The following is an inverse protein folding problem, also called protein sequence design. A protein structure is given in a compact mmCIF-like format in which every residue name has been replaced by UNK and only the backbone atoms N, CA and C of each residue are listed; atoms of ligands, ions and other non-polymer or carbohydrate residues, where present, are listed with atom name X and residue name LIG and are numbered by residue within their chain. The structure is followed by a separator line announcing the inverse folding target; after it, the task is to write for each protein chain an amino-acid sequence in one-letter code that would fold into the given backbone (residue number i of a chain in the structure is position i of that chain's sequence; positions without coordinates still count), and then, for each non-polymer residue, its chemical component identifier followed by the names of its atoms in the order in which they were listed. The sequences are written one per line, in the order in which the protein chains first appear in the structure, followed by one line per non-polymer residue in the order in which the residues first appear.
data_IF_386679241790
#
_entry.id   IF_386679241790
#
_cell.length_a   1.000
_cell.length_b   1.000
_cell.length_c   1.000
_cell.angle_alpha   90.00
_cell.angle_beta   90.00
_cell.angle_gamma   90.00
#
_symmetry.space_group_name_H-M   'P 1'
#
loop_
_entity.id
_entity.type
_entity.pdbx_description
1 polymer ?
#
# COMPACT_ATOMS: atom_id res chain seq x y z
N UNK A 1 34.29 29.08 31.54
CA UNK A 1 33.40 27.58 31.06
C UNK A 1 32.87 27.58 30.25
N UNK A 2 33.43 26.16 29.64
CA UNK A 2 32.53 25.50 27.83
C UNK A 2 31.55 25.01 28.78
N UNK A 3 30.59 25.23 27.89
CA UNK A 3 29.28 24.51 27.80
C UNK A 3 29.64 23.57 27.54
N UNK A 4 29.38 22.35 28.58
CA UNK A 4 29.47 21.04 28.14
C UNK A 4 27.88 20.76 28.12
N UNK A 5 27.23 21.13 26.67
CA UNK A 5 25.70 20.42 26.23
C UNK A 5 26.09 19.12 25.32
N UNK A 6 26.68 18.43 25.89
CA UNK A 6 26.63 16.84 25.55
C UNK A 6 25.61 16.85 25.10
N UNK A 7 25.13 17.02 23.72
CA UNK A 7 24.08 15.60 23.16
C UNK A 7 24.01 14.59 23.77
N UNK A 8 23.18 14.08 24.85
CA UNK A 8 22.95 12.75 24.70
C UNK A 8 22.07 12.16 23.35
N UNK A 9 22.82 11.62 22.79
CA UNK A 9 22.60 10.92 22.17
C UNK A 9 21.11 9.53 22.62
N UNK A 10 20.20 9.87 22.27
CA UNK A 10 19.01 8.63 23.33
C UNK A 10 19.29 7.66 22.47
N UNK A 11 19.80 6.65 23.55
CA UNK A 11 20.36 5.24 23.05
C UNK A 11 19.04 4.53 22.47
N UNK A 12 19.00 3.78 21.47
CA UNK A 12 18.02 3.11 20.82
C UNK A 12 17.80 2.05 21.45
N UNK A 13 16.56 1.88 21.78
CA UNK A 13 16.05 0.80 22.57
C UNK A 13 16.30 -0.20 21.74
N UNK A 14 16.03 -1.56 21.90
CA UNK A 14 17.06 -2.62 21.79
C UNK A 14 15.41 -2.77 20.10
N UNK A 15 14.42 -2.95 21.03
CA UNK A 15 13.47 -2.79 19.73
C UNK A 15 13.78 -1.85 18.51
N UNK A 16 13.79 -0.66 18.71
CA UNK A 16 14.03 0.14 17.73
C UNK A 16 15.64 -0.73 16.83
N UNK A 17 16.05 -0.90 17.06
CA UNK A 17 17.56 -1.51 16.73
C UNK A 17 17.30 -2.74 16.12
N UNK A 18 16.37 -3.96 16.51
CA UNK A 18 15.52 -4.95 15.92
C UNK A 18 15.02 -4.49 14.56
N UNK A 19 13.82 -3.46 14.67
CA UNK A 19 13.60 -2.69 13.37
C UNK A 19 13.94 -2.54 12.37
N UNK A 20 15.59 -1.48 12.89
CA UNK A 20 16.37 -1.35 11.63
C UNK A 20 17.23 -2.65 11.02
N UNK A 21 17.54 -3.27 11.94
CA UNK A 21 18.42 -4.58 11.47
C UNK A 21 16.81 -5.71 10.73
N UNK A 22 16.12 -5.28 10.90
CA UNK A 22 14.99 -6.11 10.10
C UNK A 22 14.70 -5.36 8.36
N UNK A 23 14.68 -4.05 8.79
CA UNK A 23 15.39 -3.53 7.22
C UNK A 23 16.02 -3.71 6.53
N UNK A 24 17.07 -3.79 7.27
CA UNK A 24 18.57 -3.99 6.79
C UNK A 24 18.34 -5.34 5.83
N UNK A 25 17.55 -6.36 6.43
CA UNK A 25 17.27 -7.72 5.72
C UNK A 25 16.60 -7.84 5.07
N UNK A 26 15.53 -7.06 4.71
CA UNK A 26 14.81 -6.72 3.68
C UNK A 26 15.50 -6.33 2.42
N UNK A 27 16.31 -5.41 2.53
CA UNK A 27 16.98 -5.00 1.75
C UNK A 27 17.84 -5.89 0.62
N UNK A 28 18.86 -6.74 1.74
CA UNK A 28 19.45 -7.90 1.44
C UNK A 28 18.57 -9.18 0.68
N UNK A 29 17.26 -9.36 0.35
CA UNK A 29 16.37 -9.87 0.49
C UNK A 29 16.36 -11.33 1.31
N UNK A 30 16.80 -10.83 2.35
CA UNK A 30 16.62 -11.61 3.49
C UNK A 30 14.94 -11.93 4.61
N UNK A 31 14.34 -12.15 3.47
CA UNK A 31 13.06 -11.96 4.45
C UNK A 31 12.71 -12.83 5.47
N UNK A 32 13.18 -14.08 5.65
CA UNK A 32 12.66 -15.02 6.86
C UNK A 32 13.66 -14.24 8.10
N UNK A 33 14.64 -13.53 8.28
CA UNK A 33 15.75 -12.71 8.74
C UNK A 33 14.93 -11.62 9.23
N UNK A 34 14.53 -10.67 8.27
CA UNK A 34 13.76 -9.71 8.43
C UNK A 34 12.27 -9.91 9.24
N UNK A 35 11.65 -11.33 9.53
CA UNK A 35 10.72 -11.55 9.52
C UNK A 35 10.84 -11.63 11.21
N UNK A 36 11.80 -12.45 11.77
CA UNK A 36 12.30 -12.48 13.17
C UNK A 36 12.51 -11.39 13.45
N UNK A 37 13.39 -10.15 13.04
CA UNK A 37 13.75 -9.09 13.69
C UNK A 37 12.31 -8.18 14.15
N UNK A 38 11.44 -8.11 12.65
CA UNK A 38 10.24 -7.00 13.20
C UNK A 38 9.61 -7.92 14.27
N UNK A 39 9.35 -8.90 14.75
CA UNK A 39 8.75 -9.68 15.28
C UNK A 39 9.21 -10.00 16.52
N UNK A 40 10.42 -9.14 17.19
CA UNK A 40 10.80 -8.77 18.13
C UNK A 40 11.21 -7.59 18.01
N UNK A 41 11.21 -6.67 17.50
CA UNK A 41 10.49 -5.03 17.60
C UNK A 41 9.73 -5.01 17.86
N UNK A 42 8.33 -5.62 17.82
CA UNK A 42 7.38 -5.61 17.75
C UNK A 42 6.86 -6.49 19.79
N UNK A 43 7.40 -6.95 19.72
CA UNK A 43 6.76 -7.67 21.10
C UNK A 43 7.93 -6.03 21.96
N UNK A 44 9.41 -5.62 21.53
CA UNK A 44 9.99 -4.60 22.34
C UNK A 44 9.23 -3.32 22.34
N UNK A 45 8.54 -2.99 21.12
CA UNK A 45 7.78 -1.83 21.31
C UNK A 45 6.42 -2.12 21.51
N UNK A 46 5.87 -3.48 22.26
CA UNK A 46 4.64 -3.27 22.79
C UNK A 46 5.17 -3.43 24.30
N UNK A 47 6.39 -3.52 24.92
CA UNK A 47 6.76 -3.51 26.09
C UNK A 47 6.90 -2.16 26.77
N UNK A 48 7.51 -1.47 25.99
CA UNK A 48 7.85 0.37 25.56
C UNK A 48 6.17 0.83 25.71
N UNK A 49 5.30 0.45 25.22
CA UNK A 49 4.41 1.17 24.87
C UNK A 49 4.25 2.06 23.61
N UNK A 50 5.36 1.77 22.66
CA UNK A 50 5.33 2.72 21.55
C UNK A 50 4.26 2.32 20.47
N UNK A 51 3.24 3.35 20.63
CA UNK A 51 2.50 2.85 19.29
C UNK A 51 2.98 3.09 17.74
N UNK A 52 3.45 3.82 17.63
CA UNK A 52 4.00 4.28 16.35
C UNK A 52 5.19 2.95 15.63
N UNK A 53 5.99 2.32 16.72
CA UNK A 53 6.87 1.28 16.39
C UNK A 53 5.69 -0.23 16.29
N UNK A 54 4.90 0.02 17.62
CA UNK A 54 3.78 -1.43 16.57
C UNK A 54 3.11 -1.30 15.32
N UNK A 55 2.82 0.14 14.92
CA UNK A 55 1.95 -0.08 13.60
C UNK A 55 3.21 -0.34 12.69
N UNK A 56 4.37 0.11 12.77
CA UNK A 56 5.48 0.01 11.74
C UNK A 56 5.86 -1.49 11.71
N UNK A 57 6.07 -2.32 13.02
CA UNK A 57 6.24 -3.43 12.76
C UNK A 57 5.76 -4.57 12.75
N UNK A 58 4.32 -3.97 13.03
CA UNK A 58 3.27 -4.90 12.48
C UNK A 58 2.89 -4.92 10.57
N UNK A 59 2.70 -3.20 10.46
CA UNK A 59 2.99 -3.26 8.97
C UNK A 59 3.92 -4.32 8.40
N UNK A 60 5.60 -4.26 8.26
CA UNK A 60 6.58 -4.90 7.69
C UNK A 60 5.95 -6.42 7.68
N UNK A 61 5.92 -7.16 9.16
CA UNK A 61 4.98 -8.43 9.08
C UNK A 61 3.83 -8.68 7.75
N UNK A 62 2.65 -7.52 7.52
CA UNK A 62 2.01 -7.78 6.70
C UNK A 62 2.35 -8.13 5.62
N UNK A 63 3.56 -6.79 5.23
CA UNK A 63 4.43 -7.24 3.80
C UNK A 63 4.74 -8.39 3.40
N UNK A 64 5.55 -8.71 4.66
CA UNK A 64 5.95 -10.19 4.22
C UNK A 64 5.01 -11.71 4.07
N UNK A 65 4.03 -11.14 4.77
CA UNK A 65 2.84 -12.57 4.82
C UNK A 65 2.39 -12.51 3.52
N UNK A 66 1.98 -10.99 2.83
CA UNK A 66 1.62 -10.97 1.17
C UNK A 66 2.63 -11.25 0.36
N UNK A 67 3.89 -10.97 0.20
CA UNK A 67 5.12 -11.53 -0.27
C UNK A 67 4.82 -13.30 -0.40
N UNK A 68 4.85 -14.01 0.77
CA UNK A 68 4.75 -15.29 1.33
C UNK A 68 3.75 -15.98 0.58
N UNK A 69 2.65 -15.37 0.27
CA UNK A 69 1.13 -15.34 0.04
C UNK A 69 0.03 -15.87 1.18
N UNK A 70 0.78 -15.77 1.93
CA UNK A 70 -0.23 -15.94 3.73
C UNK A 70 -1.17 -14.63 4.02
N UNK A 71 -1.64 -14.40 2.87
CA UNK A 71 -3.14 -13.82 2.49
C UNK A 71 -3.66 -13.16 3.83
N UNK A 72 -3.95 -14.50 4.65
CA UNK A 72 -5.32 -13.98 5.73
C UNK A 72 -3.95 -13.73 7.42
N UNK A 73 -3.19 -14.15 7.24
CA UNK A 73 -2.45 -13.26 8.56
C UNK A 73 -1.86 -11.35 7.60
N UNK A 74 -1.49 -11.83 6.29
CA UNK A 74 -1.76 -10.09 5.43
C UNK A 74 -2.45 -9.05 6.15
N UNK A 75 -4.00 -9.94 5.90
CA UNK A 75 -4.99 -9.44 6.50
C UNK A 75 -5.14 -8.81 7.90
N UNK A 76 -4.97 -9.85 8.48
CA UNK A 76 -4.97 -9.46 10.31
C UNK A 76 -4.08 -8.32 10.74
N UNK A 77 -3.07 -8.54 10.30
CA UNK A 77 -1.82 -7.48 10.48
C UNK A 77 -2.35 -6.21 10.22
N UNK A 78 -2.63 -6.06 8.19
CA UNK A 78 -2.95 -4.69 8.20
C UNK A 78 -4.22 -4.05 8.60
N UNK A 79 -5.17 -5.52 9.01
CA UNK A 79 -6.53 -4.31 10.05
C UNK A 79 -6.01 -3.98 11.83
N UNK A 80 -5.13 -4.67 12.28
CA UNK A 80 -4.35 -4.28 13.46
C UNK A 80 -3.77 -2.64 13.14
N UNK A 81 -2.91 -2.49 11.65
CA UNK A 81 -2.21 -1.41 11.36
C UNK A 81 -3.10 -0.57 11.16
N UNK A 82 -4.56 -0.70 10.80
CA UNK A 82 -5.71 0.54 10.31
C UNK A 82 -6.38 0.47 12.08
N UNK A 83 -6.47 -0.56 12.80
CA UNK A 83 -6.87 0.13 14.08
C UNK A 83 -6.36 1.11 14.81
N UNK A 84 -4.88 0.60 14.61
CA UNK A 84 -4.14 1.56 15.48
C UNK A 84 -3.87 3.17 14.92
N UNK A 85 -4.23 2.90 13.82
CA UNK A 85 -4.50 4.34 12.83
C UNK A 85 -5.27 5.27 13.40
N UNK A 86 -6.21 4.37 13.07
CA UNK A 86 -7.56 5.06 13.48
C UNK A 86 -7.98 5.60 15.23
N UNK A 87 -7.81 4.85 15.80
CA UNK A 87 -7.42 5.61 17.34
C UNK A 87 -6.33 6.64 17.33
N UNK A 88 -5.16 6.82 16.17
CA UNK A 88 -4.77 8.19 16.25
C UNK A 88 -5.02 9.45 15.62
N UNK A 89 -6.29 8.77 15.22
CA UNK A 89 -7.04 10.01 13.42
C UNK A 89 -5.83 9.92 12.70
N UNK A 90 -5.08 8.71 12.15
CA UNK A 90 -3.84 9.27 11.01
C UNK A 90 -4.65 8.49 10.05
N UNK A 91 -5.43 9.12 8.88
CA UNK A 91 -6.26 8.83 7.92
C UNK A 91 -5.46 9.09 6.92
N UNK A 92 -3.71 9.19 6.70
CA UNK A 92 -2.56 8.81 5.66
C UNK A 92 -2.67 7.54 5.82
N UNK A 93 -1.95 7.15 6.95
CA UNK A 93 -1.31 5.72 7.10
C UNK A 93 -2.52 4.69 6.78
N UNK A 94 -4.05 5.04 7.25
CA UNK A 94 -4.50 3.97 7.25
C UNK A 94 -5.27 4.30 5.30
N UNK A 95 -5.44 5.27 4.97
CA UNK A 95 -5.19 5.06 3.38
C UNK A 95 -4.08 4.29 2.82
N UNK A 96 -2.76 4.50 3.40
CA UNK A 96 -1.75 3.53 2.54
C UNK A 96 -2.22 1.81 3.13
N UNK A 97 -2.35 1.39 3.95
CA UNK A 97 -3.02 -0.13 4.45
C UNK A 97 -3.88 -0.11 3.29
N UNK A 98 -4.87 0.68 3.08
CA UNK A 98 -6.08 0.15 2.10
C UNK A 98 -5.72 0.48 0.45
N UNK A 99 -5.06 0.66 0.40
CA UNK A 99 -4.06 0.37 -1.09
C UNK A 99 -3.41 -0.95 -0.89
N UNK A 100 -2.69 -1.48 0.33
CA UNK A 100 -1.92 -2.90 0.41
C UNK A 100 -3.08 -3.87 0.34
N UNK A 101 -4.34 -3.53 1.45
CA UNK A 101 -5.38 -4.74 0.70
C UNK A 101 -5.93 -4.74 0.08
N UNK A 102 -6.36 -3.31 -0.94
CA UNK A 102 -6.97 -3.43 -2.60
C UNK A 102 -5.94 -4.75 -2.96
N UNK A 103 -4.74 -4.47 -3.02
CA UNK A 103 -3.86 -5.48 -3.60
C UNK A 103 -4.18 -6.63 -3.21
N UNK A 104 -4.11 -7.18 -2.16
CA UNK A 104 -3.67 -8.63 -1.68
C UNK A 104 -5.00 -8.95 -2.10
N UNK A 105 -6.33 -8.26 -2.16
CA UNK A 105 -7.57 -8.94 -2.27
C UNK A 105 -7.55 -9.36 -4.12
N UNK A 106 -7.16 -8.46 -4.52
CA UNK A 106 -6.61 -8.37 -5.99
C UNK A 106 -5.46 -9.99 -6.48
N UNK A 107 -4.36 -10.32 -5.80
CA UNK A 107 -3.70 -11.03 -5.69
C UNK A 107 -4.09 -12.05 -5.30
N UNK A 108 -4.80 -12.53 -4.04
CA UNK A 108 -5.61 -13.54 -4.14
C UNK A 108 -6.73 -13.95 -4.85
N UNK A 109 -7.17 -13.07 -5.88
CA UNK A 109 -8.73 -13.76 -7.05
C UNK A 109 -9.60 -13.08 -6.17
N UNK A 110 -10.21 -12.19 -4.96
CA UNK A 110 -11.27 -11.51 -4.60
C UNK A 110 -11.24 -10.49 -5.37
N UNK A 111 -11.60 -10.33 -6.66
CA UNK A 111 -11.78 -9.88 -7.30
C UNK A 111 -12.95 -8.08 -6.85
N UNK A 112 -14.00 -8.60 -6.66
CA UNK A 112 -14.95 -8.06 -6.05
C UNK A 112 -14.41 -7.08 -4.74
N UNK A 113 -14.25 -7.72 -3.70
CA UNK A 113 -13.58 -6.80 -2.88
C UNK A 113 -12.29 -5.89 -2.92
N UNK A 114 -11.78 -6.66 -4.02
CA UNK A 114 -10.61 -5.84 -4.67
C UNK A 114 -11.16 -4.30 -5.60
N UNK A 115 -12.05 -4.48 -6.03
CA UNK A 115 -12.78 -3.45 -6.78
C UNK A 115 -13.66 -2.44 -6.52
N UNK A 116 -14.26 -2.80 -5.20
CA UNK A 116 -14.54 -1.84 -4.29
C UNK A 116 -13.37 -1.25 -3.41
N UNK A 117 -12.87 -1.55 -3.40
CA UNK A 117 -11.43 -1.20 -2.47
C UNK A 117 -10.99 0.10 -3.45
N UNK A 118 -10.75 -0.43 -4.88
CA UNK A 118 -10.10 0.34 -5.85
C UNK A 118 -10.91 1.65 -6.13
N UNK A 119 -12.49 1.35 -6.05
CA UNK A 119 -13.19 2.50 -6.13
C UNK A 119 -13.15 3.47 -5.38
N UNK A 120 -13.20 2.97 -3.73
CA UNK A 120 -13.02 4.28 -2.49
C UNK A 120 -11.28 5.02 -2.62
N UNK A 121 -10.36 3.81 -3.19
CA UNK A 121 -9.49 4.91 -3.14
C UNK A 121 -9.20 6.01 -4.56
N UNK A 122 -10.33 5.29 -5.59
CA UNK A 122 -10.66 6.60 -6.63
C UNK A 122 -10.87 8.01 -6.09
N UNK A 123 -12.05 7.74 -4.92
CA UNK A 123 -12.96 8.22 -4.28
C UNK A 123 -12.23 9.73 -3.53
N UNK A 124 -10.95 9.01 -2.61
CA UNK A 124 -9.98 9.31 -1.85
C UNK A 124 -9.52 10.98 -2.74
N UNK A 125 -8.47 9.81 -4.05
CA UNK A 125 -8.01 10.40 -4.64
C UNK A 125 -8.31 11.67 -5.42
N UNK A 126 -9.53 11.42 -5.50
CA UNK A 126 -10.07 12.87 -6.24
C UNK A 126 -10.76 13.94 -5.20
N UNK A 127 -10.90 13.40 -4.18
CA UNK A 127 -11.02 14.51 -2.93
C UNK A 127 -9.72 15.09 -2.37
N UNK A 128 -8.59 14.50 -2.42
CA UNK A 128 -7.69 14.95 -2.75
C UNK A 128 -7.14 15.87 -3.72
N UNK A 129 -7.59 15.82 -4.73
CA UNK A 129 -7.21 16.83 -6.25
C UNK A 129 -6.08 16.04 -6.85
N UNK A 130 -5.81 14.69 -6.39
CA UNK A 130 -4.52 14.13 -7.10
C UNK A 130 -4.98 12.70 -8.48
N UNK A 131 -5.01 13.73 -9.49
CA UNK A 131 -5.43 13.21 -10.63
C UNK A 131 -4.31 11.92 -11.23
N UNK A 132 -2.83 12.71 -10.68
CA UNK A 132 -1.91 11.03 -11.05
C UNK A 132 -2.43 9.61 -9.90
N UNK A 133 -2.66 9.79 -8.68
CA UNK A 133 -3.08 9.21 -8.22
C UNK A 133 -4.16 8.14 -8.16
N UNK A 134 -5.58 9.15 -9.24
CA UNK A 134 -6.56 8.69 -9.71
C UNK A 134 -6.61 7.79 -11.08
N UNK A 135 -5.18 8.08 -11.94
CA UNK A 135 -4.88 7.64 -13.37
C UNK A 135 -4.19 6.28 -12.61
N UNK A 136 -3.26 6.29 -12.18
CA UNK A 136 -2.53 4.86 -11.62
C UNK A 136 -3.74 3.72 -11.08
N UNK A 137 -4.25 3.98 -10.16
CA UNK A 137 -5.40 3.51 -9.48
C UNK A 137 -6.46 2.88 -10.50
N UNK A 138 -7.19 3.56 -11.44
CA UNK A 138 -7.51 3.31 -12.25
C UNK A 138 -6.79 2.48 -13.65
N UNK A 139 -5.54 2.49 -13.52
CA UNK A 139 -4.84 1.81 -14.51
C UNK A 139 -4.72 -0.06 -13.84
N UNK A 140 -4.68 0.37 -12.44
CA UNK A 140 -4.66 -0.83 -11.60
C UNK A 140 -6.14 -1.69 -11.72
N UNK A 141 -7.12 -1.04 -11.79
CA UNK A 141 -8.55 -1.16 -11.41
C UNK A 141 -8.86 -2.22 -13.16
N UNK A 142 -8.32 -1.63 -13.82
CA UNK A 142 -8.25 -1.88 -15.35
C UNK A 142 -7.67 -3.61 -15.25
N UNK A 143 -6.66 -3.61 -14.77
CA UNK A 143 -6.04 -5.12 -14.61
C UNK A 143 -6.62 -5.85 -13.83
N UNK A 144 -7.54 -5.23 -12.70
CA UNK A 144 -8.28 -6.44 -11.92
C UNK A 144 -9.26 -7.14 -12.38
N UNK A 145 -10.07 -5.70 -13.02
CA UNK A 145 -11.57 -6.09 -13.88
C UNK A 145 -11.08 -7.52 -15.65
N UNK A 146 -10.05 -7.27 -16.07
CA UNK A 146 -10.08 -8.25 -17.08
C UNK A 146 -9.90 -9.43 -16.37
N UNK A 147 -8.86 -9.63 -15.14
CA UNK A 147 -8.28 -10.68 -14.76
C UNK A 147 -10.34 -11.61 -13.62
N UNK A 148 -11.08 -10.35 -13.94
CA UNK A 148 -12.80 -10.79 -13.58
C UNK A 148 -13.44 -11.22 -14.35
N UNK A 149 -13.24 -11.01 -15.86
CA UNK A 149 -13.77 -11.16 -17.29
C UNK A 149 -14.66 -10.08 -17.14
N UNK A 150 -14.29 -8.81 -17.01
CA UNK A 150 -15.18 -7.78 -17.40
C UNK A 150 -14.61 -6.61 -18.16
N UNK A 151 -14.09 -7.82 -19.31
CA UNK A 151 -13.46 -6.47 -20.31
C UNK A 151 -14.11 -5.13 -20.90
N UNK A 152 -15.23 -4.96 -20.41
CA UNK A 152 -16.02 -3.68 -20.56
C UNK A 152 -15.64 -2.46 -19.83
N UNK A 153 -15.59 -2.84 -18.62
CA UNK A 153 -15.58 -1.62 -17.46
C UNK A 153 -14.02 -1.47 -17.13
N UNK A 154 -12.82 -2.96 -17.35
CA UNK A 154 -11.69 -2.76 -18.16
C UNK A 154 -11.27 -1.56 -18.79
N UNK A 155 -11.87 -1.32 -20.03
CA UNK A 155 -11.77 -0.40 -21.45
C UNK A 155 -12.70 1.10 -20.69
N UNK A 156 -13.74 1.53 -19.95
CA UNK A 156 -14.18 2.43 -19.25
C UNK A 156 -12.96 2.85 -18.39
N UNK A 157 -12.31 2.06 -17.41
CA UNK A 157 -11.12 2.75 -16.43
C UNK A 157 -9.78 3.46 -17.42
N UNK A 158 -9.58 2.61 -18.40
CA UNK A 158 -8.99 3.09 -19.85
C UNK A 158 -9.15 4.56 -20.01
N UNK A 159 -10.65 4.87 -20.63
CA UNK A 159 -11.45 5.85 -21.33
C UNK A 159 -11.17 7.05 -20.27
N UNK A 160 -11.39 6.70 -19.32
CA UNK A 160 -11.31 7.50 -17.69
C UNK A 160 -9.70 8.23 -17.98
N UNK A 161 -9.09 7.96 -17.73
CA UNK A 161 -7.74 7.94 -17.65
C UNK A 161 -7.35 8.89 -18.41
N UNK A 162 -7.79 8.34 -19.82
CA UNK A 162 -7.36 9.39 -21.48
C UNK A 162 -8.09 10.78 -21.14
N UNK A 163 -9.29 10.92 -20.49
CA UNK A 163 -9.59 12.10 -20.40
C UNK A 163 -9.40 12.60 -19.43
N UNK A 164 -8.39 12.36 -17.93
CA UNK A 164 -7.81 13.11 -17.13
C UNK A 164 -6.74 13.71 -17.78
N UNK A 165 -5.99 12.88 -18.52
CA UNK A 165 -4.49 13.01 -19.28
C UNK A 165 -5.22 14.00 -20.55
N UNK A 166 -6.02 14.00 -21.24
CA UNK A 166 -6.31 15.28 -21.99
C UNK A 166 -6.55 16.64 -21.16
N UNK A 167 -7.58 16.70 -19.94
CA UNK A 167 -7.73 17.30 -19.62
C UNK A 167 -6.64 18.54 -19.35
N UNK A 168 -5.02 17.89 -18.97
CA UNK A 168 -4.20 18.54 -18.56
C UNK A 168 -3.25 18.24 -19.41
N UNK A 169 -3.30 18.17 -21.17
CA UNK A 169 -3.00 18.24 -22.59
C UNK A 169 -2.06 17.53 -22.40
N UNK A 170 -1.78 16.02 -22.03
CA UNK A 170 -0.75 15.08 -22.08
C UNK A 170 -1.32 14.02 -23.29
N UNK A 171 -1.28 14.78 -24.48
CA UNK A 171 -1.61 14.05 -25.33
C UNK A 171 -1.44 12.63 -25.90
N UNK A 172 -0.64 12.34 -25.68
CA UNK A 172 0.61 10.94 -25.79
C UNK A 172 -0.18 10.08 -24.74
N UNK A 173 -0.22 10.51 -23.60
CA UNK A 173 -0.91 9.61 -22.60
C UNK A 173 -2.07 9.08 -22.75
N UNK A 174 -3.03 10.36 -23.27
CA UNK A 174 -4.37 9.99 -23.48
C UNK A 174 -4.14 9.40 -24.97
N UNK A 175 -3.63 9.48 -26.10
CA UNK A 175 -3.71 8.23 -26.85
C UNK A 175 -3.21 7.05 -26.49
N UNK A 176 -2.52 6.47 -25.99
CA UNK A 176 -2.03 5.51 -25.10
C UNK A 176 -2.72 4.57 -24.78
N UNK A 177 -3.69 5.52 -23.77
CA UNK A 177 -5.16 4.77 -22.65
C UNK A 177 -6.08 4.76 -23.61
N UNK A 178 -6.02 5.67 -24.44
CA UNK A 178 -7.70 5.21 -25.33
C UNK A 178 -7.37 3.75 -26.59
N UNK A 179 -5.84 3.51 -26.78
CA UNK A 179 -6.18 2.50 -27.63
C UNK A 179 -5.75 1.12 -26.87
N UNK A 180 -5.21 1.06 -25.61
CA UNK A 180 -5.45 0.41 -24.54
C UNK A 180 -6.85 -0.42 -24.42
N UNK A 181 -7.80 0.73 -24.03
CA UNK A 181 -9.05 0.24 -24.07
C UNK A 181 -9.65 -0.11 -25.54
N UNK A 182 -9.78 0.17 -26.61
CA UNK A 182 -9.97 -0.05 -27.86
C UNK A 182 -9.15 -1.64 -28.27
N UNK A 183 -8.35 -2.14 -28.16
CA UNK A 183 -7.31 -3.24 -28.11
C UNK A 183 -8.34 -4.51 -26.81
N UNK A 184 -8.53 -3.91 -25.68
CA UNK A 184 -9.92 -4.49 -24.85
C UNK A 184 -10.77 -4.97 -25.46
N UNK A 185 -11.79 -4.03 -26.61
CA UNK A 185 -12.83 -4.52 -26.82
C UNK A 185 -12.99 -4.96 -28.64
N UNK A 186 -11.42 -5.36 -29.22
CA UNK A 186 -11.48 -6.00 -30.11
C UNK A 186 -11.86 -7.12 -30.42
N UNK A 187 -12.02 -7.81 -31.07
CA UNK A 187 -13.06 -9.32 -31.66
C UNK A 187 -11.53 -10.03 -31.54
N UNK A 188 -11.78 -11.09 -30.89
CA UNK A 188 -10.73 -12.32 -30.78
C UNK A 188 -10.81 -12.90 -32.19
#
# INVERSE_FOLDING_TARGET
MKDLRLQKQEEKSQARLDYEAGLEFLKNGETAQAANMFHNALIGFEQEKDINGIANATDKLGDICAERRDFDKALQHYDRVISICQDQGDSISVFSIDKKKAKLHADCGKHEEAINMYLDIIDQYNAMRNPQGTVDTLETLAQVYVEAGKREKAADCYRTAASIHEKYKHRQHAEDFMKRADELLAPV
#
